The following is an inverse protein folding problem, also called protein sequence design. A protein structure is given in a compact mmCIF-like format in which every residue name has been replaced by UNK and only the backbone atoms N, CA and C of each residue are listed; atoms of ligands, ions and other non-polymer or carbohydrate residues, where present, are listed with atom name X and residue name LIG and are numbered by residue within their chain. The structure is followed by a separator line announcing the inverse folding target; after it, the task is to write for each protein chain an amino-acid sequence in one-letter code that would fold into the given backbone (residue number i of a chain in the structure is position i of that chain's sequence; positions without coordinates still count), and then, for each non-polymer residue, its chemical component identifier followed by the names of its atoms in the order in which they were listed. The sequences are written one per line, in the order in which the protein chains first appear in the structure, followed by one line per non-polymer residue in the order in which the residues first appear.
data_IF_801801116712
#
_entry.id   IF_801801116712
#
_cell.length_a   1.000
_cell.length_b   1.000
_cell.length_c   1.000
_cell.angle_alpha   90.00
_cell.angle_beta   90.00
_cell.angle_gamma   90.00
#
_symmetry.space_group_name_H-M   'P 1'
#
loop_
_entity.id
_entity.type
_entity.pdbx_description
1 polymer ?
#
# COMPACT_ATOMS: atom_id res chain seq x y z
N UNK A 1 -16.48 26.50 28.59
CA UNK A 1 -14.66 26.45 27.84
C UNK A 1 -15.05 25.38 26.73
N UNK A 2 -15.64 25.22 26.01
CA UNK A 2 -15.93 24.60 25.14
C UNK A 2 -16.11 24.76 23.48
N UNK A 3 -14.71 25.10 23.23
CA UNK A 3 -14.59 25.53 21.85
C UNK A 3 -13.32 25.86 21.49
N UNK A 4 -12.60 24.11 21.72
CA UNK A 4 -11.89 23.80 21.09
C UNK A 4 -11.57 22.73 19.65
N UNK A 5 -11.23 23.42 18.77
CA UNK A 5 -10.87 23.21 17.25
C UNK A 5 -9.40 23.14 16.72
N UNK A 6 -9.25 21.70 16.41
CA UNK A 6 -7.86 21.26 15.87
C UNK A 6 -8.26 21.52 14.59
N UNK A 7 -7.18 21.97 13.68
CA UNK A 7 -6.39 22.17 12.05
C UNK A 7 -4.80 21.67 11.61
N UNK A 8 -5.09 21.37 11.31
CA UNK A 8 -3.20 21.09 10.42
C UNK A 8 -3.21 22.01 9.26
N UNK A 9 -1.29 21.99 9.15
CA UNK A 9 -0.85 22.61 7.96
C UNK A 9 0.27 22.05 7.57
N UNK A 10 0.32 21.73 6.47
CA UNK A 10 1.63 21.70 5.85
C UNK A 10 1.89 21.50 4.47
N UNK A 11 3.25 22.57 4.28
CA UNK A 11 3.82 23.26 2.85
C UNK A 11 3.45 22.22 1.81
N UNK A 12 3.59 22.80 0.68
CA UNK A 12 3.51 21.78 -0.57
C UNK A 12 4.64 21.57 -0.98
N UNK A 13 5.54 21.27 -0.47
CA UNK A 13 6.88 21.02 -0.63
C UNK A 13 6.79 19.35 0.20
N UNK A 14 6.58 19.42 1.23
CA UNK A 14 6.35 18.83 2.61
C UNK A 14 5.36 17.28 1.34
N UNK A 15 4.75 18.08 1.24
CA UNK A 15 3.62 16.74 0.69
C UNK A 15 3.84 16.45 -1.03
N UNK A 16 4.60 17.23 -1.84
CA UNK A 16 5.36 16.87 -2.64
C UNK A 16 6.49 16.17 -2.51
N UNK A 17 7.45 16.12 -1.64
CA UNK A 17 8.22 14.81 -1.50
C UNK A 17 7.90 14.11 -0.83
N UNK A 18 6.66 13.54 -0.04
CA UNK A 18 5.98 12.50 0.64
C UNK A 18 5.38 11.70 -0.77
N UNK A 19 4.83 12.24 -1.34
CA UNK A 19 4.51 11.71 -2.33
C UNK A 19 5.24 11.39 -3.70
N UNK A 20 6.69 12.04 -4.03
CA UNK A 20 7.59 11.92 -4.84
C UNK A 20 8.80 10.35 -3.93
N UNK A 21 8.53 10.58 -2.99
CA UNK A 21 9.37 9.30 -1.79
C UNK A 21 8.62 7.84 -2.32
N UNK A 22 6.82 7.99 -1.85
CA UNK A 22 6.06 7.19 -2.53
C UNK A 22 6.23 6.22 -3.78
N UNK A 23 6.63 7.61 -4.50
CA UNK A 23 6.28 7.37 -6.13
C UNK A 23 7.34 6.07 -6.40
N UNK A 24 8.47 6.59 -5.83
CA UNK A 24 9.78 5.68 -5.86
C UNK A 24 9.85 4.47 -5.46
N UNK A 25 8.41 4.27 -4.41
CA UNK A 25 8.33 2.63 -3.99
C UNK A 25 7.69 2.10 -4.77
N UNK A 26 8.00 0.85 -4.61
CA UNK A 26 6.86 -0.57 -5.37
C UNK A 26 6.14 -0.91 -4.07
N UNK A 27 6.06 -0.86 -3.15
CA UNK A 27 5.05 -0.93 -2.28
C UNK A 27 4.58 -0.24 -0.93
N UNK A 28 3.89 -0.27 -0.05
CA UNK A 28 3.73 0.60 1.03
C UNK A 28 4.71 1.25 1.96
N UNK A 29 4.48 2.56 2.39
CA UNK A 29 5.16 2.95 3.15
C UNK A 29 4.76 3.87 4.31
N UNK A 30 5.83 4.13 5.33
CA UNK A 30 5.27 4.37 6.79
C UNK A 30 6.26 5.51 6.60
N UNK A 31 6.10 6.81 7.82
CA UNK A 31 7.26 7.27 8.65
C UNK A 31 6.62 8.36 9.74
N UNK A 32 8.01 8.97 10.48
CA UNK A 32 7.26 10.29 11.54
C UNK A 32 6.73 11.21 10.74
N UNK A 33 5.80 12.09 11.32
CA UNK A 33 6.01 13.82 10.64
C UNK A 33 6.69 14.55 12.45
N UNK A 34 7.37 15.31 11.80
CA UNK A 34 7.60 16.26 12.72
C UNK A 34 7.42 17.98 12.24
N UNK A 35 7.03 18.68 13.29
CA UNK A 35 6.56 19.75 13.78
C UNK A 35 6.29 20.47 15.00
N UNK A 36 5.63 21.28 15.08
CA UNK A 36 4.76 22.02 16.19
C UNK A 36 3.64 22.20 16.35
N UNK A 37 2.73 22.25 17.66
CA UNK A 37 2.08 22.34 18.04
C UNK A 37 1.44 23.92 18.21
N UNK A 38 0.55 24.74 18.07
CA UNK A 38 0.43 26.21 18.31
C UNK A 38 -0.84 25.97 18.70
N UNK A 39 -1.35 26.56 19.93
CA UNK A 39 -2.66 27.16 20.69
C UNK A 39 -2.94 28.58 20.36
N UNK A 40 -3.92 29.57 19.23
CA UNK A 40 -4.20 30.44 19.34
C UNK A 40 -5.68 30.94 20.31
N UNK A 41 -5.64 31.38 20.75
CA UNK A 41 -6.77 32.05 21.70
C UNK A 41 -7.70 32.96 20.58
N UNK A 42 -8.51 33.15 20.12
CA UNK A 42 -9.83 34.03 19.69
C UNK A 42 -10.61 34.57 20.10
N UNK A 43 -10.65 35.54 20.25
CA UNK A 43 -11.99 36.62 20.79
C UNK A 43 -12.41 36.77 19.68
N UNK A 44 -14.04 35.72 19.65
CA UNK A 44 -15.18 35.91 19.08
C UNK A 44 -16.37 37.26 19.75
N UNK A 45 -16.10 38.33 19.07
CA UNK A 45 -16.73 39.25 19.54
C UNK A 45 -18.24 39.68 18.76
N UNK A 46 -19.13 38.92 19.40
CA UNK A 46 -20.89 38.71 19.22
C UNK A 46 -21.42 40.27 19.02
N UNK A 47 -22.60 40.77 18.39
CA UNK A 47 -22.81 41.92 18.48
C UNK A 47 -24.07 41.85 19.60
N UNK A 48 -24.19 40.82 19.95
CA UNK A 48 -25.01 41.06 21.58
C UNK A 48 -24.19 41.01 22.81
N UNK A 49 -22.97 41.74 22.96
CA UNK A 49 -21.96 42.27 24.05
C UNK A 49 -21.45 41.16 24.71
N UNK A 50 -21.52 39.73 24.17
CA UNK A 50 -21.11 38.58 25.35
C UNK A 50 -19.86 38.22 24.54
N UNK A 51 -19.00 37.88 25.10
CA UNK A 51 -17.31 37.71 24.67
C UNK A 51 -17.44 35.95 24.43
N UNK A 52 -16.99 35.10 23.48
CA UNK A 52 -16.70 34.06 23.71
C UNK A 52 -15.10 33.69 23.36
N UNK A 53 -14.77 32.79 23.92
CA UNK A 53 -12.90 32.34 23.96
C UNK A 53 -13.31 31.46 23.19
N UNK A 54 -12.67 30.97 21.93
CA UNK A 54 -12.26 29.62 21.12
C UNK A 54 -10.61 29.55 20.87
N UNK A 55 -10.05 28.34 21.29
CA UNK A 55 -8.68 27.98 21.21
C UNK A 55 -8.71 27.17 19.99
N UNK A 56 -7.69 27.63 18.95
CA UNK A 56 -7.64 26.84 17.52
C UNK A 56 -6.30 26.43 17.87
N UNK A 57 -6.20 24.86 17.58
CA UNK A 57 -5.18 23.90 17.94
C UNK A 57 -4.85 23.95 16.26
N UNK A 58 -3.32 24.49 15.77
CA UNK A 58 -2.95 24.42 14.85
C UNK A 58 -1.78 23.85 14.72
N UNK A 59 -1.51 22.28 14.19
CA UNK A 59 -0.38 21.43 13.78
C UNK A 59 -0.05 21.89 12.63
N UNK A 60 1.29 22.17 12.91
CA UNK A 60 2.38 23.22 11.80
C UNK A 60 3.28 21.55 11.67
N UNK A 61 2.99 20.83 10.54
CA UNK A 61 3.81 19.48 9.96
C UNK A 61 5.08 20.36 9.00
N UNK A 62 6.42 20.27 9.43
CA UNK A 62 7.55 20.84 8.68
C UNK A 62 8.46 19.90 8.18
N UNK A 63 8.58 18.72 8.90
CA UNK A 63 9.34 17.44 8.44
C UNK A 63 8.82 16.31 8.12
N UNK A 64 9.11 15.06 7.38
CA UNK A 64 9.16 14.08 7.77
C UNK A 64 10.02 13.12 7.69
N UNK A 65 9.84 11.49 8.15
CA UNK A 65 11.22 11.07 8.48
C UNK A 65 10.85 9.78 8.06
N UNK A 66 11.01 8.95 6.27
CA UNK A 66 10.60 7.76 5.98
C UNK A 66 11.19 6.39 6.46
N UNK A 67 10.43 5.36 7.30
CA UNK A 67 10.88 4.30 7.31
C UNK A 67 10.87 3.47 6.19
N UNK A 68 12.21 3.04 5.34
CA UNK A 68 12.45 2.18 4.81
C UNK A 68 11.85 0.75 4.48
N UNK A 69 11.37 -0.11 5.58
CA UNK A 69 10.86 -0.92 5.64
C UNK A 69 9.65 -1.13 6.44
N UNK A 70 8.81 -2.14 6.20
CA UNK A 70 7.66 -2.04 7.05
C UNK A 70 7.93 -2.57 8.08
N UNK A 71 7.48 -2.68 9.61
CA UNK A 71 7.42 -3.69 10.43
C UNK A 71 8.49 -3.10 11.43
N UNK A 72 9.50 -1.68 10.65
CA UNK A 72 10.79 -1.26 11.06
C UNK A 72 10.70 -1.17 12.57
N UNK A 73 9.82 -0.93 13.40
CA UNK A 73 9.76 0.33 14.67
C UNK A 73 8.73 -1.14 15.48
N UNK A 74 7.29 -1.54 14.86
CA UNK A 74 6.57 -2.91 15.65
C UNK A 74 6.34 -4.23 15.10
N UNK A 75 5.47 -4.82 15.46
CA UNK A 75 5.30 -6.37 15.39
C UNK A 75 4.35 -6.42 14.49
N UNK A 76 3.99 -7.93 14.17
CA UNK A 76 3.02 -8.04 13.68
C UNK A 76 1.50 -7.68 14.31
N UNK A 77 1.30 -7.96 15.62
CA UNK A 77 0.75 -7.83 17.21
C UNK A 77 0.66 -5.94 16.96
N UNK A 78 1.16 -5.15 16.47
CA UNK A 78 1.18 -3.67 16.42
C UNK A 78 1.79 -2.99 17.66
N UNK A 79 2.55 -3.65 18.47
CA UNK A 79 3.31 -3.90 19.95
C UNK A 79 4.50 -2.38 18.93
N UNK A 80 4.85 -1.86 19.43
CA UNK A 80 5.73 -0.93 19.12
C UNK A 80 7.32 -1.38 20.03
N UNK A 81 8.07 -1.17 19.10
CA UNK A 81 9.67 -1.34 19.78
C UNK A 81 10.41 -0.68 20.08
N UNK A 82 10.79 -0.03 21.37
CA UNK A 82 10.95 1.24 21.88
C UNK A 82 12.57 1.24 21.15
N UNK A 83 13.47 0.49 21.24
CA UNK A 83 14.78 0.31 20.58
C UNK A 83 14.82 0.85 19.73
N UNK A 84 14.21 0.22 18.14
CA UNK A 84 13.95 1.00 17.08
C UNK A 84 13.81 2.54 17.05
N UNK A 85 12.68 2.46 17.32
CA UNK A 85 11.82 3.97 17.79
C UNK A 85 12.95 4.62 17.95
N UNK A 86 13.75 4.49 19.15
CA UNK A 86 14.59 5.45 19.66
C UNK A 86 16.03 5.54 18.38
N UNK A 87 16.33 4.75 17.81
CA UNK A 87 17.18 4.71 16.74
C UNK A 87 16.65 5.26 15.69
N UNK A 88 15.08 5.07 15.18
CA UNK A 88 14.92 5.73 13.97
C UNK A 88 14.96 7.56 14.40
N UNK A 89 14.19 7.55 15.36
CA UNK A 89 14.50 9.60 16.33
C UNK A 89 15.10 9.46 16.55
N UNK A 90 16.70 8.79 16.28
CA UNK A 90 17.63 9.50 16.96
C UNK A 90 18.09 10.62 16.79
N UNK A 91 18.88 11.38 17.09
CA UNK A 91 19.20 13.15 16.44
C UNK A 91 17.99 13.91 15.80
N UNK A 92 17.00 13.59 16.09
CA UNK A 92 15.55 14.54 15.91
C UNK A 92 16.04 15.86 16.91
N UNK A 93 15.46 16.84 16.21
CA UNK A 93 15.66 18.02 17.75
C UNK A 93 13.62 18.59 18.15
N UNK A 94 13.29 18.47 16.49
CA UNK A 94 11.77 18.60 16.60
C UNK A 94 11.39 17.57 17.30
N UNK A 95 9.86 18.19 17.68
CA UNK A 95 9.10 16.88 18.10
C UNK A 95 8.55 16.03 16.90
N UNK A 96 7.72 14.92 17.56
CA UNK A 96 6.51 14.47 16.86
C UNK A 96 5.51 14.31 16.27
N UNK A 97 4.92 14.54 15.83
CA UNK A 97 3.30 15.89 15.76
C UNK A 97 2.36 14.79 14.96
N UNK A 98 3.01 13.68 14.38
CA UNK A 98 2.28 12.55 13.68
C UNK A 98 3.25 11.51 13.46
N UNK A 99 2.54 10.83 12.79
CA UNK A 99 3.35 9.67 11.82
C UNK A 99 1.78 9.49 10.45
N UNK A 100 2.18 8.99 9.26
CA UNK A 100 2.31 9.23 8.14
C UNK A 100 1.92 7.46 7.73
N UNK A 101 1.35 7.07 6.52
CA UNK A 101 0.97 5.70 5.78
C UNK A 101 0.66 5.94 4.64
N UNK A 102 1.54 5.41 3.49
CA UNK A 102 1.05 5.05 2.12
C UNK A 102 0.34 3.93 1.83
N UNK A 103 -1.09 3.90 1.49
CA UNK A 103 -1.68 2.20 1.16
C UNK A 103 -2.14 2.45 0.05
N UNK A 104 -1.50 1.59 -1.08
CA UNK A 104 -2.27 1.15 -2.89
C UNK A 104 -3.33 1.03 -3.29
N UNK A 105 -4.19 1.49 -3.49
CA UNK A 105 -5.68 0.80 -4.17
C UNK A 105 -6.28 0.69 -2.65
N UNK A 106 -6.51 1.37 -1.87
CA UNK A 106 -7.30 1.35 -0.25
C UNK A 106 -8.48 2.26 0.00
N UNK A 107 -9.23 1.98 0.64
CA UNK A 107 -9.81 2.94 0.99
C UNK A 107 -9.67 3.83 2.23
N UNK A 108 -9.95 5.13 2.07
CA UNK A 108 -9.76 6.23 3.21
C UNK A 108 -10.50 5.42 4.18
N UNK A 109 -9.23 4.85 5.10
CA UNK A 109 -10.30 4.87 6.75
C UNK A 109 -9.12 4.03 7.23
N UNK A 110 -8.77 3.88 8.86
CA UNK A 110 -7.80 3.71 9.16
C UNK A 110 -7.68 2.17 9.53
N UNK A 111 -6.95 1.05 9.47
CA UNK A 111 -7.24 -0.68 9.32
C UNK A 111 -7.58 -0.68 11.33
N UNK A 112 -7.09 -1.76 11.51
CA UNK A 112 -7.30 -2.35 12.97
C UNK A 112 -5.82 -1.99 13.33
N UNK A 113 -4.96 -2.57 12.74
CA UNK A 113 -3.51 -2.49 13.37
C UNK A 113 -3.18 -1.25 13.28
N UNK A 114 -3.38 0.21 12.38
CA UNK A 114 -2.86 1.23 12.38
C UNK A 114 -3.88 2.12 13.94
N UNK A 115 -5.07 1.69 13.79
CA UNK A 115 -5.73 2.43 15.08
C UNK A 115 -4.68 1.91 16.69
N UNK A 116 -4.01 0.02 16.41
CA UNK A 116 -3.41 0.05 17.74
C UNK A 116 -2.10 0.24 17.85
N UNK A 117 -1.62 0.43 16.35
CA UNK A 117 -0.55 1.20 16.28
C UNK A 117 -0.11 2.41 16.93
N UNK A 118 -1.36 3.62 16.54
CA UNK A 118 -1.14 4.83 16.68
C UNK A 118 -1.60 5.29 18.73
N UNK A 119 -2.43 4.25 19.18
CA UNK A 119 -2.70 4.36 20.31
C UNK A 119 -0.91 3.67 21.12
N UNK A 120 -0.68 3.03 21.12
CA UNK A 120 0.57 2.46 21.51
C UNK A 120 1.96 3.86 21.16
N UNK A 121 1.75 4.22 19.69
CA UNK A 121 2.68 5.29 19.67
C UNK A 121 2.62 6.60 20.78
N UNK A 122 1.40 6.77 20.76
CA UNK A 122 0.74 7.52 21.98
C UNK A 122 1.40 7.52 23.21
N UNK A 123 1.09 6.26 23.56
CA UNK A 123 1.64 6.07 24.74
C UNK A 123 3.13 5.89 25.07
N UNK A 124 4.10 5.47 23.81
CA UNK A 124 5.37 5.58 24.44
C UNK A 124 6.27 6.87 23.76
N UNK A 125 5.67 7.90 23.10
CA UNK A 125 5.95 9.37 22.93
C UNK A 125 5.46 10.29 23.68
N UNK A 126 4.62 9.89 24.33
CA UNK A 126 4.26 10.71 25.42
C UNK A 126 3.32 12.16 25.12
N UNK A 127 2.68 12.32 23.57
CA UNK A 127 1.95 13.20 22.96
C UNK A 127 0.65 12.95 22.97
N UNK A 128 -0.08 13.51 23.15
CA UNK A 128 -1.80 13.41 23.69
C UNK A 128 -2.06 13.70 22.29
N UNK A 129 -1.72 14.64 21.25
CA UNK A 129 -2.13 15.34 20.25
C UNK A 129 -1.65 14.51 18.83
N UNK A 130 -1.17 13.31 19.08
CA UNK A 130 -0.60 12.50 17.57
C UNK A 130 -1.33 12.31 16.62
N UNK A 131 -1.06 12.70 16.05
CA UNK A 131 -2.13 12.88 14.28
C UNK A 131 -1.65 11.87 13.32
N UNK A 132 -2.57 10.92 12.73
CA UNK A 132 -1.79 10.04 11.46
C UNK A 132 -2.86 10.42 10.31
N UNK A 133 -1.77 10.81 9.51
CA UNK A 133 -1.90 10.83 8.02
C UNK A 133 -1.96 9.95 7.04
N UNK A 134 -3.04 9.23 6.40
CA UNK A 134 -3.14 8.11 5.50
C UNK A 134 -3.27 8.76 3.85
N UNK A 135 -2.52 8.27 3.51
CA UNK A 135 -2.57 8.97 1.57
C UNK A 135 -2.94 7.54 0.82
N UNK A 136 -3.18 7.46 0.16
CA UNK A 136 -4.33 6.24 -0.99
C UNK A 136 -4.39 6.97 -2.10
N UNK A 137 -3.12 6.64 -2.98
CA UNK A 137 -3.12 6.64 -4.40
C UNK A 137 -4.11 5.54 -5.05
N UNK A 138 -4.46 5.97 -5.95
CA UNK A 138 -5.41 5.33 -6.91
C UNK A 138 -5.37 5.49 -7.97
N UNK A 139 -6.04 4.35 -9.45
CA UNK A 139 -6.16 4.29 -10.05
C UNK A 139 -7.35 4.88 -10.75
N UNK A 140 -7.81 5.37 -11.19
CA UNK A 140 -9.32 5.88 -11.63
C UNK A 140 -9.97 5.01 -12.81
N UNK A 141 -9.03 5.26 -14.09
CA UNK A 141 -9.01 4.55 -15.07
C UNK A 141 -8.50 3.46 -15.73
N UNK A 142 -9.47 2.30 -16.69
CA UNK A 142 -8.57 1.24 -16.90
C UNK A 142 -7.45 1.25 -17.39
N UNK A 143 -7.59 2.34 -18.23
CA UNK A 143 -6.51 2.84 -18.96
C UNK A 143 -5.15 3.57 -18.43
N UNK A 144 -5.30 3.80 -17.39
CA UNK A 144 -3.92 4.38 -16.26
C UNK A 144 -3.56 5.42 -16.83
N UNK A 145 -5.24 6.37 -17.67
CA UNK A 145 -4.80 7.91 -18.07
C UNK A 145 -4.94 8.71 -16.78
N UNK A 146 -5.69 8.22 -15.66
CA UNK A 146 -5.83 9.00 -14.60
C UNK A 146 -5.66 8.25 -13.27
N UNK A 147 -4.73 9.61 -12.50
CA UNK A 147 -4.33 8.93 -10.86
C UNK A 147 -5.15 9.71 -9.83
N UNK A 148 -5.29 9.44 -8.91
CA UNK A 148 -5.94 9.89 -8.06
C UNK A 148 -5.03 9.71 -6.64
N UNK A 149 -4.21 10.87 -5.96
CA UNK A 149 -3.64 10.85 -4.63
C UNK A 149 -4.98 11.16 -3.73
N UNK A 150 -5.63 10.63 -2.88
CA UNK A 150 -6.65 10.97 -1.90
C UNK A 150 -5.44 11.20 -0.71
N UNK A 151 -5.96 12.11 0.13
CA UNK A 151 -4.94 12.40 1.49
C UNK A 151 -6.15 12.28 2.52
N UNK A 152 -5.50 12.15 3.85
CA UNK A 152 -6.44 12.71 5.05
C UNK A 152 -6.16 12.83 6.16
N UNK A 153 -6.10 13.04 7.28
CA UNK A 153 -5.57 13.55 8.43
C UNK A 153 -6.75 13.01 9.73
N UNK A 154 -6.05 12.31 10.35
CA UNK A 154 -6.91 11.63 12.00
C UNK A 154 -6.31 12.16 13.37
N UNK A 155 -7.38 12.64 13.90
CA UNK A 155 -6.56 12.72 15.24
C UNK A 155 -7.57 11.76 16.61
N UNK A 156 -7.67 11.01 16.75
CA UNK A 156 -8.23 10.64 18.31
C UNK A 156 -8.81 11.45 19.06
N UNK A 157 -10.27 11.51 19.34
CA UNK A 157 -11.13 12.15 20.15
C UNK A 157 -11.95 11.37 20.57
N UNK A 158 -12.29 11.19 21.65
CA UNK A 158 -12.90 10.75 22.71
C UNK A 158 -13.22 8.92 22.39
N UNK A 159 -12.40 8.43 22.11
CA UNK A 159 -11.52 7.05 21.84
C UNK A 159 -12.31 6.57 19.92
N UNK A 160 -12.53 7.69 19.52
CA UNK A 160 -13.04 7.75 18.29
C UNK A 160 -11.81 7.91 17.36
N UNK A 161 -11.70 7.75 16.13
CA UNK A 161 -10.43 8.35 15.43
C UNK A 161 -11.62 9.29 14.76
N UNK A 162 -11.29 10.62 14.31
CA UNK A 162 -12.07 11.90 13.30
C UNK A 162 -11.01 12.26 12.15
N UNK A 163 -11.75 12.82 11.65
CA UNK A 163 -10.60 13.65 10.30
C UNK A 163 -10.79 14.94 10.68
N UNK A 164 -9.29 15.29 10.70
CA UNK A 164 -9.17 16.88 11.03
C UNK A 164 -8.68 17.68 9.34
N UNK A 165 -9.23 18.62 9.57
CA UNK A 165 -8.90 19.50 8.39
C UNK A 165 -7.39 19.72 8.29
N UNK A 166 -6.65 19.65 6.69
CA UNK A 166 -5.17 19.62 6.28
C UNK A 166 -5.29 20.58 5.48
N UNK A 167 -4.40 22.27 5.67
CA UNK A 167 -4.24 23.10 4.84
C UNK A 167 -3.57 22.80 4.03
N UNK A 168 -3.16 22.94 2.81
CA UNK A 168 -1.54 23.36 2.03
C UNK A 168 -1.48 24.77 1.59
N UNK A 169 -0.68 25.04 2.74
CA UNK A 169 0.18 26.70 2.69
C UNK A 169 0.59 26.91 1.36
N UNK A 170 0.12 27.39 0.21
CA UNK A 170 0.92 28.19 -0.77
C UNK A 170 0.67 29.80 -0.38
N UNK A 171 1.24 30.29 -1.66
CA UNK A 171 1.60 31.77 -1.91
C UNK A 171 0.14 32.30 -2.12
N UNK A 172 -0.72 31.63 -3.31
CA UNK A 172 -2.17 32.17 -2.71
C UNK A 172 -2.82 32.83 -1.96
N UNK A 173 -2.77 32.39 -0.88
CA UNK A 173 -3.10 32.50 0.79
C UNK A 173 -3.08 34.15 0.86
N UNK A 174 -2.63 34.74 0.34
CA UNK A 174 -1.72 36.03 0.58
C UNK A 174 -2.48 37.11 -0.84
N UNK A 175 -3.20 37.28 -1.24
CA UNK A 175 -4.14 37.83 -2.06
C UNK A 175 -4.09 39.27 -1.46
N UNK A 176 -3.38 40.08 -1.57
CA UNK A 176 -3.74 41.90 -2.07
C UNK A 176 -2.43 42.14 -2.91
N UNK A 177 -2.62 41.73 -3.89
CA UNK A 177 -1.40 42.13 -5.17
C UNK A 177 -2.43 43.76 -6.14
N UNK A 178 -3.45 44.17 -5.11
CA UNK A 178 -3.49 45.91 -5.93
C UNK A 178 -2.40 46.70 -5.64
N UNK A 179 -1.88 47.18 -6.61
CA UNK A 179 -0.91 48.39 -6.39
C UNK A 179 -2.13 49.22 -7.00
N UNK A 180 -2.12 50.56 -5.94
CA UNK A 180 -2.67 52.03 -6.38
C UNK A 180 -2.06 52.81 -7.23
N UNK A 181 -2.51 52.30 -8.90
CA UNK A 181 -2.10 53.42 -9.85
C UNK A 181 -2.31 54.76 -9.84
N UNK A 182 -3.49 55.02 -9.57
CA UNK A 182 -3.82 56.51 -9.90
C UNK A 182 -3.99 56.99 -8.54
N UNK A 183 -3.68 58.20 -8.17
CA UNK A 183 -3.57 58.66 -6.83
C UNK A 183 -4.95 59.76 -7.37
N UNK A 184 -5.84 60.63 -6.07
CA UNK A 184 -6.62 61.73 -6.05
C UNK A 184 -6.02 62.81 -5.64
N UNK A 185 -6.04 63.29 -6.75
CA UNK A 185 -5.06 65.10 -6.70
C UNK A 185 -5.81 65.54 -5.22
N UNK A 186 -4.86 66.39 -4.66
CA UNK A 186 -5.12 67.47 -3.72
C UNK A 186 -4.03 68.84 -3.66
N UNK A 187 -5.11 69.80 -3.45
CA UNK A 187 -4.90 70.80 -3.67
C UNK A 187 -4.41 71.71 -2.31
N UNK A 188 -4.27 70.68 -1.26
CA UNK A 188 -3.53 71.65 -0.42
C UNK A 188 -2.22 71.77 0.08
N UNK A 189 -1.94 72.68 -0.05
CA UNK A 189 -0.08 73.09 0.49
C UNK A 189 -0.11 72.77 1.66
N UNK A 190 -0.97 72.74 2.74
CA UNK A 190 -0.39 71.84 4.14
C UNK A 190 -0.11 70.45 3.72
N UNK A 191 -0.69 69.92 3.41
CA UNK A 191 -0.62 68.42 2.95
C UNK A 191 0.89 68.35 2.34
N UNK A 192 1.36 69.04 1.10
CA UNK A 192 1.92 68.66 0.44
C UNK A 192 3.14 69.20 1.21
N UNK A 193 3.18 70.03 1.83
CA UNK A 193 4.74 70.52 2.68
C UNK A 193 4.70 69.42 3.62
N UNK A 194 3.76 68.52 4.44
CA UNK A 194 4.22 68.08 5.29
C UNK A 194 4.95 66.56 4.89
N UNK A 195 4.59 66.47 3.36
CA UNK A 195 5.13 65.00 2.93
C UNK A 195 6.22 65.20 2.20
N UNK A 196 6.35 66.57 2.07
CA UNK A 196 7.99 66.69 1.53
C UNK A 196 8.87 66.82 2.24
N UNK A 197 8.44 67.34 3.41
CA UNK A 197 9.20 67.49 4.56
C UNK A 197 9.42 66.11 5.65
N UNK A 198 8.94 65.06 5.54
CA UNK A 198 9.39 63.51 5.84
C UNK A 198 9.74 62.81 4.62
N UNK A 199 9.84 63.16 3.37
CA UNK A 199 9.79 62.39 2.35
C UNK A 199 10.92 61.79 2.52
N UNK A 200 11.87 62.34 2.64
CA UNK A 200 13.89 62.13 2.36
C UNK A 200 13.50 60.86 3.60
N UNK A 201 12.81 60.70 4.75
CA UNK A 201 13.13 59.47 5.82
C UNK A 201 12.54 58.00 4.68
N UNK A 202 12.03 58.45 3.87
CA UNK A 202 11.22 56.76 2.89
C UNK A 202 12.24 56.76 1.47
N UNK A 203 12.15 58.06 0.96
CA UNK A 203 12.13 57.94 -0.69
C UNK A 203 13.69 58.38 -0.81
N UNK A 204 14.45 57.69 -1.48
CA UNK A 204 16.18 58.03 -1.60
C UNK A 204 16.23 59.48 -2.69
N UNK A 205 17.35 59.79 -2.99
CA UNK A 205 17.65 61.14 -3.91
C UNK A 205 17.23 60.95 -5.40
N UNK A 206 17.21 59.45 -5.64
CA UNK A 206 16.68 59.12 -6.80
C UNK A 206 15.17 58.86 -6.99
N UNK A 207 14.13 59.14 -5.90
CA UNK A 207 12.58 59.19 -6.02
C UNK A 207 12.25 57.82 -5.66
N UNK A 208 13.42 56.59 -5.48
CA UNK A 208 13.33 55.32 -5.15
C UNK A 208 12.91 54.91 -4.37
N UNK A 209 12.22 54.06 -3.22
CA UNK A 209 11.89 53.57 -2.16
C UNK A 209 13.05 52.30 -1.36
N UNK A 210 13.29 53.29 0.03
CA UNK A 210 14.52 52.62 0.68
C UNK A 210 14.26 50.83 0.96
N UNK A 211 13.09 51.43 1.33
CA UNK A 211 12.65 49.69 1.86
C UNK A 211 12.60 48.96 1.01
N UNK A 212 12.24 49.35 -0.42
CA UNK A 212 12.27 48.03 -2.06
C UNK A 212 13.77 47.37 -1.72
N UNK A 213 14.65 48.25 -2.35
CA UNK A 213 15.86 48.36 -1.71
C UNK A 213 16.45 47.08 -0.62
N UNK A 214 15.73 47.34 0.18
CA UNK A 214 16.32 46.86 1.78
C UNK A 214 15.90 45.27 1.58
N UNK A 215 14.60 45.38 0.82
CA UNK A 215 13.66 43.81 0.66
C UNK A 215 14.24 42.89 -0.35
N UNK A 216 14.39 43.24 -1.75
CA UNK A 216 15.27 43.06 -2.91
C UNK A 216 16.56 42.60 -1.95
N UNK A 217 17.50 42.85 -1.58
CA UNK A 217 19.16 42.59 -0.80
C UNK A 217 18.60 41.52 -0.26
N UNK A 218 17.67 41.48 0.75
CA UNK A 218 17.58 40.50 1.35
C UNK A 218 16.81 39.27 0.95
N UNK A 219 16.09 39.59 -0.23
CA UNK A 219 15.51 38.35 -0.98
C UNK A 219 16.76 38.08 -2.08
N UNK A 220 17.67 38.66 -2.46
CA UNK A 220 19.19 38.58 -3.81
C UNK A 220 19.79 37.42 -2.14
N UNK A 221 19.87 37.66 -0.80
CA UNK A 221 20.88 37.30 0.16
C UNK A 221 20.69 35.43 0.40
N UNK A 222 18.39 35.40 0.30
CA UNK A 222 18.06 34.00 0.43
C UNK A 222 18.26 33.41 -0.86
N UNK A 223 18.12 33.72 -1.89
CA UNK A 223 19.02 32.99 -3.31
C UNK A 223 19.48 32.65 -3.02
N UNK A 224 20.55 33.04 -2.91
CA UNK A 224 21.76 32.97 -3.24
C UNK A 224 22.67 31.48 -2.31
N UNK A 225 21.49 31.77 -0.67
CA UNK A 225 21.69 31.02 0.10
C UNK A 225 21.14 29.21 -0.58
N UNK A 226 19.84 29.70 -0.97
CA UNK A 226 19.14 28.47 -1.28
C UNK A 226 19.76 28.41 -2.83
N UNK A 227 21.27 28.78 -3.65
CA UNK A 227 21.47 28.13 -4.77
C UNK A 227 22.74 27.20 -4.14
N UNK A 228 23.47 27.90 -2.94
CA UNK A 228 24.56 27.42 -2.37
C UNK A 228 23.90 25.87 -1.62
N UNK A 229 22.26 25.58 -1.06
CA UNK A 229 21.99 24.33 -0.64
C UNK A 229 21.60 23.80 -1.67
N UNK A 230 21.46 24.31 -2.48
CA UNK A 230 21.31 23.26 -4.21
C UNK A 230 21.98 22.55 -4.50
N UNK A 231 23.17 23.12 -4.35
CA UNK A 231 24.37 22.43 -5.24
C UNK A 231 24.64 21.76 -4.41
N UNK A 232 25.41 21.70 -2.70
CA UNK A 232 25.16 20.81 -1.88
C UNK A 232 24.41 19.76 -1.92
N UNK A 233 22.99 19.74 -2.16
CA UNK A 233 21.92 18.48 -2.34
C UNK A 233 21.66 17.64 -3.53
N UNK A 234 22.47 18.41 -4.49
CA UNK A 234 22.68 17.61 -5.64
C UNK A 234 23.96 16.81 -5.72
N UNK A 235 25.02 17.26 -5.15
CA UNK A 235 26.31 16.42 -4.62
C UNK A 235 25.36 15.50 -4.04
N UNK A 236 25.21 15.73 -3.16
CA UNK A 236 24.87 14.32 -2.21
C UNK A 236 23.98 13.32 -2.94
N UNK A 237 23.05 13.95 -3.77
CA UNK A 237 22.37 12.90 -4.16
C UNK A 237 23.02 11.45 -5.16
N UNK A 238 24.15 12.45 -6.16
CA UNK A 238 24.67 11.93 -6.63
C UNK A 238 25.77 11.12 -5.48
N UNK A 239 26.42 11.28 -4.83
CA UNK A 239 27.19 10.14 -3.78
C UNK A 239 26.29 9.13 -3.41
N UNK A 240 25.01 9.19 -3.01
CA UNK A 240 23.77 8.29 -2.74
C UNK A 240 23.76 7.80 -3.57
N UNK A 241 23.17 8.07 -5.27
CA UNK A 241 22.83 7.23 -6.43
C UNK A 241 24.46 6.23 -6.63
N UNK A 242 25.81 6.64 -6.32
CA UNK A 242 27.03 6.06 -6.51
C UNK A 242 26.95 4.35 -5.53
N UNK A 243 26.58 5.03 -3.94
CA UNK A 243 26.60 4.45 -3.17
C UNK A 243 25.55 3.04 -3.27
N UNK A 244 24.11 3.52 -4.04
CA UNK A 244 23.23 2.54 -3.89
C UNK A 244 23.33 1.44 -5.06
N UNK A 245 24.18 2.15 -6.52
CA UNK A 245 24.78 0.95 -7.20
C UNK A 245 25.61 0.26 -6.54
N UNK A 246 26.73 0.30 -6.06
CA UNK A 246 27.66 -0.61 -5.54
C UNK A 246 26.96 -1.09 -4.79
N UNK A 247 25.76 -0.86 -3.71
CA UNK A 247 25.47 -2.00 -2.62
C UNK A 247 24.40 -3.08 -3.40
N UNK A 248 23.94 -2.45 -4.68
CA UNK A 248 23.16 -3.49 -5.61
C UNK A 248 24.29 -4.57 -6.41
N UNK A 249 25.16 -4.01 -6.43
CA UNK A 249 26.32 -4.66 -7.11
C UNK A 249 26.59 -5.98 -6.65
N UNK A 250 27.03 -5.47 -5.12
CA UNK A 250 27.50 -6.45 -3.85
C UNK A 250 26.11 -7.28 -3.56
N UNK A 251 25.11 -6.91 -3.29
CA UNK A 251 23.73 -7.45 -3.53
C UNK A 251 23.90 -8.77 -4.20
N UNK A 252 23.78 -8.35 -5.79
CA UNK A 252 23.76 -9.41 -6.75
C UNK A 252 25.10 -10.58 -6.89
N UNK A 253 26.08 -10.26 -6.28
CA UNK A 253 27.39 -10.72 -5.76
C UNK A 253 27.12 -12.09 -5.45
N UNK A 254 26.58 -11.88 -4.03
CA UNK A 254 26.57 -12.09 -2.88
C UNK A 254 25.29 -13.64 -3.47
N UNK A 255 23.91 -12.84 -3.71
CA UNK A 255 23.04 -13.82 -4.58
C UNK A 255 23.63 -14.46 -5.70
N UNK A 256 24.73 -13.96 -6.11
CA UNK A 256 25.18 -15.61 -7.03
C UNK A 256 25.83 -16.53 -6.49
N UNK A 257 26.85 -16.45 -5.48
CA UNK A 257 27.55 -17.08 -4.41
C UNK A 257 26.67 -17.92 -4.02
N UNK A 258 25.69 -17.43 -2.81
CA UNK A 258 24.86 -18.36 -2.72
C UNK A 258 23.92 -19.21 -3.55
N UNK A 259 23.98 -18.94 -4.95
CA UNK A 259 23.27 -19.63 -5.87
C UNK A 259 23.86 -21.13 -6.09
N UNK A 260 25.39 -20.66 -6.68
CA UNK A 260 26.30 -21.18 -6.70
C UNK A 260 26.82 -22.38 -5.77
N UNK A 261 26.80 -21.85 -4.38
CA UNK A 261 27.00 -22.87 -2.85
C UNK A 261 25.60 -23.83 -3.21
N UNK A 262 24.11 -23.54 -3.15
CA UNK A 262 23.52 -24.79 -3.20
C UNK A 262 23.37 -25.62 -3.98
N UNK A 263 23.63 -24.86 -5.32
CA UNK A 263 24.05 -25.89 -6.73
C UNK A 263 24.73 -27.05 -6.04
N UNK A 264 26.11 -26.55 -5.68
CA UNK A 264 27.32 -27.73 -5.38
C UNK A 264 27.14 -28.47 -4.64
N UNK A 265 26.38 -27.70 -3.02
CA UNK A 265 25.62 -28.79 -2.42
C UNK A 265 25.00 -30.22 -2.80
N UNK A 266 24.17 -29.42 -3.78
CA UNK A 266 23.23 -30.61 -4.21
C UNK A 266 23.71 -31.40 -5.33
N UNK A 267 24.60 -30.64 -6.16
CA UNK A 267 25.86 -31.85 -6.88
C UNK A 267 26.48 -33.19 -6.13
N UNK A 268 26.89 -32.78 -4.83
CA UNK A 268 27.16 -33.53 -3.73
C UNK A 268 26.31 -34.48 -2.91
N UNK A 269 25.41 -34.06 -3.12
CA UNK A 269 24.23 -35.14 -2.54
C UNK A 269 23.91 -35.89 -3.56
N UNK A 270 24.87 -36.84 -3.94
CA UNK A 270 24.72 -38.62 -4.59
C UNK A 270 22.61 -38.15 -4.02
N UNK A 271 22.34 -39.19 -5.11
CA UNK A 271 20.97 -38.91 -5.28
C UNK A 271 21.12 -40.53 -4.50
N UNK A 272 20.91 -40.69 -3.48
CA UNK A 272 20.60 -41.98 -3.01
C UNK A 272 18.80 -42.35 -3.63
N UNK A 273 18.92 -43.47 -4.44
CA UNK A 273 17.79 -43.76 -4.50
C UNK A 273 16.58 -43.61 -3.90
N UNK A 274 15.69 -42.65 -4.15
CA UNK A 274 14.74 -41.83 -3.56
C UNK A 274 13.05 -43.04 -3.26
N UNK A 275 13.46 -44.17 -2.07
CA UNK A 275 12.61 -45.28 -1.89
C UNK A 275 11.22 -44.55 -1.40
N UNK A 276 10.59 -45.11 -1.62
CA UNK A 276 8.83 -45.46 -0.75
C UNK A 276 8.92 -45.40 0.29
N UNK A 277 9.22 -44.29 0.91
CA UNK A 277 9.37 -44.62 2.47
C UNK A 277 8.03 -45.24 3.07
N UNK A 278 6.81 -44.52 2.43
CA UNK A 278 5.27 -44.98 2.73
C UNK A 278 5.26 -46.54 2.70
N UNK A 279 5.51 -46.90 1.42
CA UNK A 279 5.19 -48.38 1.23
C UNK A 279 5.97 -49.50 1.79
N UNK A 280 7.71 -49.07 1.95
CA UNK A 280 8.75 -49.52 3.08
C UNK A 280 8.51 -49.49 5.09
N UNK A 281 7.62 -49.01 4.63
CA UNK A 281 7.18 -48.65 6.28
C UNK A 281 6.08 -50.09 6.63
N UNK A 282 5.37 -49.39 5.50
CA UNK A 282 3.86 -50.50 5.97
C UNK A 282 3.77 -52.20 5.58
N UNK A 283 5.07 -52.40 4.62
CA UNK A 283 5.22 -53.61 4.20
C UNK A 283 5.67 -54.42 5.91
N UNK A 284 6.51 -53.17 6.20
CA UNK A 284 7.30 -54.05 7.36
C UNK A 284 6.35 -53.82 9.13
N UNK A 285 5.25 -53.13 8.55
CA UNK A 285 4.42 -53.33 10.10
C UNK A 285 3.20 -54.38 9.76
N UNK A 286 3.36 -54.23 8.31
CA UNK A 286 2.36 -55.89 7.68
C UNK A 286 2.66 -56.80 8.16
N UNK A 287 3.92 -56.98 7.73
CA UNK A 287 4.35 -58.73 7.39
C UNK A 287 6.40 -58.25 8.30
N UNK A 288 5.95 -58.25 9.59
CA UNK A 288 7.43 -58.49 10.26
C UNK A 288 7.73 -59.44 9.96
N UNK A 289 7.28 -60.54 10.03
CA UNK A 289 7.99 -62.00 9.81
C UNK A 289 8.85 -62.22 8.34
N UNK A 290 8.40 -61.78 7.42
CA UNK A 290 8.83 -61.45 6.29
C UNK A 290 9.60 -60.38 5.16
N UNK A 291 11.00 -61.04 6.18
CA UNK A 291 12.14 -60.08 5.47
C UNK A 291 12.49 -59.87 3.93
N UNK A 292 12.19 -60.85 3.30
CA UNK A 292 11.64 -60.80 2.18
C UNK A 292 10.90 -60.08 1.32
N UNK A 293 9.92 -59.76 1.84
CA UNK A 293 8.19 -58.78 1.48
C UNK A 293 8.93 -57.70 1.76
N UNK A 294 10.07 -56.82 2.30
CA UNK A 294 10.27 -55.66 2.79
C UNK A 294 11.16 -54.84 1.56
N UNK A 295 11.70 -55.92 0.45
CA UNK A 295 12.06 -55.20 -1.19
C UNK A 295 11.22 -54.55 -1.62
N UNK A 296 11.63 -54.03 -2.55
CA UNK A 296 11.01 -53.16 -3.93
C UNK A 296 12.17 -53.18 -5.08
N UNK A 297 12.94 -54.39 -4.75
CA UNK A 297 14.33 -54.26 -5.94
C UNK A 297 14.13 -55.54 -6.30
N UNK A 298 13.94 -55.82 -7.59
CA UNK A 298 14.02 -57.63 -8.67
C UNK A 298 14.98 -57.48 -9.02
N UNK A 299 15.87 -58.38 -9.29
CA UNK A 299 16.82 -58.70 -10.67
C UNK A 299 16.32 -58.98 -11.66
N UNK A 300 16.29 -57.77 -12.69
CA UNK A 300 15.94 -58.24 -14.60
C UNK A 300 15.76 -59.52 -15.12
N UNK A 301 17.27 -59.98 -14.89
CA UNK A 301 17.33 -61.38 -15.27
C UNK A 301 16.91 -62.50 -14.87
N UNK A 302 16.84 -63.08 -13.53
CA UNK A 302 16.69 -64.03 -12.71
C UNK A 302 15.13 -63.71 -12.17
N UNK A 303 14.38 -62.80 -12.10
CA UNK A 303 13.36 -61.79 -11.52
C UNK A 303 13.36 -62.27 -9.69
N UNK A 304 14.44 -62.13 -9.37
CA UNK A 304 14.72 -62.80 -7.72
C UNK A 304 14.79 -61.72 -7.24
N UNK A 305 14.19 -61.29 -5.75
CA UNK A 305 13.97 -59.88 -5.32
C UNK A 305 14.78 -60.22 -4.32
N UNK A 306 15.91 -58.83 -4.89
CA UNK A 306 17.17 -58.19 -4.23
C UNK A 306 16.76 -57.86 -2.65
N UNK A 307 18.13 -58.36 -2.02
CA UNK A 307 18.22 -57.49 -0.42
C UNK A 307 17.82 -56.37 0.03
N UNK A 308 18.15 -55.75 -0.95
CA UNK A 308 18.19 -53.98 -0.76
C UNK A 308 16.86 -53.48 -0.28
N UNK A 309 16.91 -53.74 1.00
CA UNK A 309 15.82 -53.13 2.19
C UNK A 309 16.18 -51.92 2.43
N UNK A 310 14.77 -50.97 2.86
CA UNK A 310 15.01 -49.35 3.34
C UNK A 310 15.92 -49.29 4.60
N UNK A 311 16.54 -49.14 5.00
CA UNK A 311 17.37 -49.24 6.25
C UNK A 311 16.83 -48.41 7.37
N UNK A 312 15.88 -47.01 6.88
CA UNK A 312 15.40 -45.76 7.59
C UNK A 312 14.31 -46.54 8.64
N UNK A 313 14.36 -46.80 9.94
CA UNK A 313 12.91 -46.18 10.59
C UNK A 313 12.72 -45.19 10.40
N UNK A 314 11.49 -44.91 9.89
CA UNK A 314 10.24 -43.77 9.50
C UNK A 314 9.00 -43.19 10.96
N UNK A 315 9.22 -42.71 11.60
CA UNK A 315 8.17 -42.77 12.34
C UNK A 315 6.95 -42.36 11.82
N UNK A 316 6.46 -42.73 11.07
CA UNK A 316 4.92 -42.64 10.46
C UNK A 316 3.62 -43.40 11.73
N UNK A 317 2.85 -42.48 11.85
CA UNK A 317 1.74 -43.04 12.26
C UNK A 317 0.21 -43.05 11.54
N UNK A 318 -0.04 -43.61 10.64
CA UNK A 318 -0.93 -43.86 10.13
C UNK A 318 -0.80 -44.86 9.34
N UNK A 319 -1.27 -46.04 10.53
CA UNK A 319 -1.62 -47.52 9.97
C UNK A 319 -3.42 -47.81 9.72
N UNK A 320 -3.75 -47.94 8.29
CA UNK A 320 -4.84 -47.73 7.54
C UNK A 320 -5.15 -49.70 7.61
N UNK A 321 -6.30 -49.57 7.62
CA UNK A 321 -6.53 -51.36 7.50
C UNK A 321 -6.29 -51.96 6.21
N UNK A 322 -5.69 -53.04 5.74
CA UNK A 322 -4.97 -53.07 4.24
C UNK A 322 -6.52 -53.66 3.64
N UNK A 323 -7.57 -54.34 4.37
CA UNK A 323 -9.14 -54.93 3.76
C UNK A 323 -9.77 -55.16 4.55
N UNK A 324 -11.46 -54.86 4.47
CA UNK A 324 -12.08 -54.93 5.74
C UNK A 324 -12.69 -56.70 5.77
N UNK A 325 -12.02 -56.94 6.44
CA UNK A 325 -12.35 -58.66 6.75
C UNK A 325 -13.62 -58.58 6.90
N UNK A 326 -14.85 -58.85 6.80
CA UNK A 326 -16.03 -58.96 6.89
C UNK A 326 -16.36 -60.36 6.27
N UNK A 327 -16.63 -61.94 7.11
CA UNK A 327 -17.11 -62.68 6.83
C UNK A 327 -18.74 -62.71 6.56
N UNK A 328 -19.56 -62.64 5.45
CA UNK A 328 -20.95 -62.76 5.17
C UNK A 328 -21.19 -63.98 5.59
N UNK A 329 -22.05 -64.80 6.87
CA UNK A 329 -22.60 -65.94 7.00
C UNK A 329 -24.25 -65.46 6.22
N UNK A 330 -24.53 -65.44 5.47
CA UNK A 330 -25.72 -65.10 4.57
C UNK A 330 -25.59 -66.23 3.41
N UNK A 331 -25.69 -67.60 3.35
CA UNK A 331 -25.87 -68.51 2.28
C UNK A 331 -27.43 -68.54 2.24
N UNK A 332 -27.71 -67.83 0.80
CA UNK A 332 -29.55 -67.79 0.39
C UNK A 332 -29.48 -69.29 0.51
N UNK A 333 -30.40 -70.75 0.84
CA UNK A 333 -31.00 -71.41 0.72
C UNK A 333 -31.49 -71.74 -0.52
N UNK A 334 -31.10 -72.73 -1.28
CA UNK A 334 -31.34 -73.27 -2.20
C UNK A 334 -32.74 -73.84 -2.51
N UNK A 335 -33.82 -73.16 -2.94
CA UNK A 335 -34.81 -73.89 -2.79
C UNK A 335 -35.23 -74.76 -4.56
N UNK A 336 -36.10 -75.53 -4.45
CA UNK A 336 -35.49 -76.53 -5.48
C UNK A 336 -36.83 -76.64 -6.77
N UNK A 337 -36.36 -76.89 -8.14
CA UNK A 337 -36.43 -76.93 -9.14
C UNK A 337 -38.53 -77.32 -9.29
N UNK A 338 -39.31 -76.62 -10.14
CA UNK A 338 -40.39 -77.29 -10.47
C UNK A 338 -41.23 -75.94 -11.46
N UNK A 339 -40.75 -75.68 -12.53
CA UNK A 339 -41.80 -75.24 -13.70
C UNK A 339 -41.26 -75.14 -14.56
N UNK A 340 -41.14 -75.67 -15.52
CA UNK A 340 -40.17 -75.46 -17.26
C UNK A 340 -41.16 -74.97 -18.10
N UNK A 341 -40.78 -73.87 -18.87
CA UNK A 341 -40.77 -73.72 -20.68
C UNK A 341 -40.10 -72.51 -20.68
N UNK A 342 -39.00 -72.48 -21.22
CA UNK A 342 -38.64 -72.33 -22.35
C UNK A 342 -39.99 -71.33 -23.93
N UNK A 343 -39.19 -70.57 -24.41
CA UNK A 343 -38.22 -70.50 -25.79
C UNK A 343 -38.31 -69.05 -26.25
N UNK A 344 -36.93 -68.72 -26.11
CA UNK A 344 -36.06 -68.31 -27.71
C UNK A 344 -36.73 -66.93 -28.38
N UNK A 345 -35.86 -66.09 -28.40
CA UNK A 345 -35.47 -65.63 -29.85
C UNK A 345 -34.25 -64.22 -29.56
N UNK A 346 -32.88 -64.65 -30.72
CA UNK A 346 -32.06 -64.22 -30.57
C UNK A 346 -32.39 -62.73 -31.45
N UNK A 347 -30.77 -62.06 -31.30
CA UNK A 347 -29.65 -61.89 -32.03
C UNK A 347 -28.74 -60.51 -32.13
N UNK A 348 -27.37 -60.12 -31.73
CA UNK A 348 -26.70 -60.30 -32.84
C UNK A 348 -25.64 -59.37 -32.28
N UNK A 349 -23.73 -59.53 -31.96
CA UNK A 349 -23.49 -59.63 -32.80
C UNK A 349 -22.37 -58.22 -31.94
N UNK A 350 -20.88 -58.72 -31.87
CA UNK A 350 -19.77 -59.70 -31.87
C UNK A 350 -18.64 -59.27 -31.00
N UNK A 351 -17.81 -60.42 -30.54
CA UNK A 351 -16.48 -60.99 -30.52
C UNK A 351 -15.65 -59.63 -30.26
N UNK A 352 -14.64 -59.70 -29.27
CA UNK A 352 -13.20 -59.81 -28.44
C UNK A 352 -12.16 -59.49 -29.18
N UNK A 353 -11.45 -59.54 -28.42
CA UNK A 353 -10.06 -59.13 -28.02
C UNK A 353 -8.81 -58.53 -28.64
N UNK A 354 -7.90 -57.69 -27.48
CA UNK A 354 -6.43 -57.88 -27.36
C UNK A 354 -5.57 -56.09 -27.42
N UNK A 355 -5.91 -56.05 -25.91
CA UNK A 355 -4.28 -55.62 -25.54
C UNK A 355 -3.66 -54.85 -26.56
N UNK A 356 -2.87 -53.43 -26.15
CA UNK A 356 -1.84 -52.97 -25.39
C UNK A 356 -1.41 -51.40 -25.63
N UNK A 357 -1.17 -50.88 -24.39
CA UNK A 357 -0.28 -49.64 -24.39
C UNK A 357 0.30 -48.66 -24.84
N UNK A 358 0.58 -47.39 -24.82
CA UNK A 358 1.32 -47.32 -24.88
C UNK A 358 0.90 -45.13 -24.61
N UNK A 359 2.24 -44.89 -23.38
CA UNK A 359 2.54 -43.40 -23.51
C UNK A 359 1.61 -42.28 -23.21
N UNK A 360 2.34 -41.70 -21.93
CA UNK A 360 2.91 -40.41 -21.28
C UNK A 360 3.16 -39.68 -22.58
N UNK A 361 2.44 -38.10 -23.06
CA UNK A 361 3.26 -37.38 -23.27
C UNK A 361 3.24 -36.04 -22.82
N UNK A 362 4.38 -35.34 -22.42
CA UNK A 362 4.32 -33.70 -21.95
C UNK A 362 3.85 -33.09 -23.24
N UNK A 363 3.20 -32.05 -23.01
CA UNK A 363 3.25 -30.40 -23.09
C UNK A 363 2.63 -29.53 -22.62
N UNK A 364 3.52 -28.45 -22.77
CA UNK A 364 3.73 -26.99 -21.69
C UNK A 364 2.06 -26.30 -21.66
N UNK A 365 2.15 -25.74 -20.89
CA UNK A 365 2.16 -24.35 -20.77
C UNK A 365 1.00 -23.39 -22.10
N UNK A 366 -0.25 -23.19 -20.95
CA UNK A 366 -0.51 -21.77 -21.00
C UNK A 366 -1.91 -21.68 -20.35
N UNK A 367 -2.00 -20.42 -20.15
CA UNK A 367 -2.63 -18.95 -19.12
C UNK A 367 -4.32 -19.08 -19.55
N UNK A 368 -5.16 -18.95 -18.28
CA UNK A 368 -6.42 -18.30 -18.25
C UNK A 368 -7.01 -18.39 -18.82
N UNK A 369 -8.42 -18.59 -18.22
CA UNK A 369 -9.62 -18.27 -17.39
C UNK A 369 -10.44 -18.93 -17.39
N UNK A 370 -10.86 -18.89 -15.56
CA UNK A 370 -12.45 -19.32 -15.52
C UNK A 370 -13.16 -18.43 -15.18
N UNK A 371 -14.48 -19.02 -16.10
CA UNK A 371 -15.67 -18.41 -16.54
C UNK A 371 -16.84 -19.11 -16.22
N UNK A 372 -17.26 -19.67 -15.55
CA UNK A 372 -18.91 -20.25 -15.35
C UNK A 372 -19.61 -19.56 -14.78
N UNK A 373 -20.62 -18.93 -15.59
CA UNK A 373 -21.95 -18.04 -15.63
C UNK A 373 -22.80 -19.53 -15.07
N UNK A 374 -23.86 -19.69 -14.43
CA UNK A 374 -25.01 -18.67 -14.29
C UNK A 374 -25.81 -19.54 -13.39
N UNK A 375 -27.05 -19.81 -12.19
CA UNK A 375 -27.90 -19.12 -11.64
C UNK A 375 -28.57 -18.68 -10.70
N UNK A 376 -28.93 -17.85 -10.11
CA UNK A 376 -30.69 -17.65 -9.83
C UNK A 376 -31.29 -16.62 -9.53
N UNK A 377 -32.36 -16.63 -9.87
CA UNK A 377 -33.15 -15.68 -10.58
C UNK A 377 -34.38 -15.45 -8.87
N UNK A 378 -34.63 -14.02 -9.05
CA UNK A 378 -36.41 -13.70 -9.11
C UNK A 378 -36.14 -12.18 -8.09
N UNK A 379 -36.09 -10.92 -9.06
CA UNK A 379 -37.07 -10.42 -9.77
C UNK A 379 -38.28 -9.78 -8.42
N UNK A 380 -37.94 -8.34 -8.14
CA UNK A 380 -39.21 -7.35 -8.12
C UNK A 380 -39.20 -6.18 -8.58
N UNK A 381 -39.46 -5.41 -9.71
CA UNK A 381 -40.63 -4.36 -10.21
C UNK A 381 -39.61 -3.41 -9.98
N UNK A 382 -39.48 -2.56 -11.48
CA UNK A 382 -39.10 -1.05 -11.42
C UNK A 382 -40.53 -0.45 -11.47
N UNK A 383 -40.51 1.09 -10.82
CA UNK A 383 -41.46 1.68 -10.84
C UNK A 383 -40.42 3.32 -11.50
N UNK A 384 -40.80 3.62 -13.17
CA UNK A 384 -40.61 5.11 -13.60
C UNK A 384 -41.63 5.68 -13.42
N UNK A 385 -41.65 6.75 -12.70
CA UNK A 385 -42.70 8.05 -13.20
C UNK A 385 -42.17 9.44 -13.72
N UNK A 386 -42.31 9.88 -14.54
CA UNK A 386 -41.98 11.21 -15.53
C UNK A 386 -42.95 12.29 -15.02
N UNK A 387 -42.38 13.72 -15.23
CA UNK A 387 -42.39 14.62 -15.66
C UNK A 387 -43.96 15.05 -15.46
N UNK A 388 -44.37 16.39 -16.02
CA UNK A 388 -43.46 17.30 -16.34
C UNK A 388 -43.59 19.32 -16.25
N UNK A 389 -42.94 20.35 -16.99
CA UNK A 389 -43.21 21.25 -17.30
C UNK A 389 -43.53 22.33 -16.37
N UNK A 390 -42.23 23.63 -17.28
CA UNK A 390 -42.40 24.91 -17.77
C UNK A 390 -41.33 25.89 -17.53
N UNK A 391 -40.79 26.67 -18.88
CA UNK A 391 -40.75 27.16 -19.50
C UNK A 391 -40.33 28.82 -18.76
N UNK A 392 -39.44 29.55 -19.15
CA UNK A 392 -39.17 30.08 -20.86
C UNK A 392 -38.14 30.78 -20.62
N UNK A 393 -37.04 31.07 -21.82
CA UNK A 393 -36.33 32.65 -21.74
C UNK A 393 -35.07 32.94 -21.42
N UNK A 394 -34.19 33.05 -21.66
CA UNK A 394 -33.85 33.58 -22.87
C UNK A 394 -32.67 33.01 -24.34
N UNK A 395 -32.56 33.74 -25.25
CA UNK A 395 -32.04 32.91 -26.47
C UNK A 395 -30.61 34.30 -26.16
N UNK A 396 -29.63 33.02 -27.34
CA UNK A 396 -29.01 33.33 -28.53
C UNK A 396 -28.13 34.63 -28.66
N UNK A 397 -26.53 34.42 -28.84
CA UNK A 397 -25.80 34.88 -29.92
C UNK A 397 -24.81 33.87 -30.32
N UNK A 398 -25.39 33.71 -31.46
CA UNK A 398 -24.63 32.52 -32.52
C UNK A 398 -23.17 33.48 -33.51
N UNK A 399 -21.91 33.34 -33.43
CA UNK A 399 -20.77 34.16 -33.82
C UNK A 399 -19.43 33.12 -34.02
N UNK A 400 -19.44 32.17 -34.72
CA UNK A 400 -18.35 31.89 -35.85
C UNK A 400 -16.96 32.09 -34.96
N UNK A 401 -16.28 31.23 -35.16
CA UNK A 401 -14.94 31.00 -35.84
C UNK A 401 -13.53 30.66 -35.13
N UNK A 402 -13.37 29.69 -35.56
CA UNK A 402 -11.59 29.38 -35.55
C UNK A 402 -11.38 28.77 -34.13
N UNK A 403 -10.95 27.15 -34.01
CA UNK A 403 -9.68 26.45 -32.89
C UNK A 403 -8.40 27.02 -33.12
N UNK A 404 -8.22 27.88 -32.30
CA UNK A 404 -6.72 27.96 -31.91
C UNK A 404 -6.22 26.87 -31.05
N UNK A 405 -5.12 26.14 -31.47
CA UNK A 405 -4.16 25.01 -30.96
C UNK A 405 -3.40 25.70 -30.08
N UNK A 406 -3.37 25.47 -29.02
CA UNK A 406 -1.97 25.97 -27.71
C UNK A 406 -1.57 25.47 -28.08
N UNK A 407 0.28 25.48 -27.76
CA UNK A 407 1.46 24.98 -27.71
C UNK A 407 2.20 23.85 -26.36
N UNK A 408 2.09 22.47 -27.05
CA UNK A 408 2.81 22.12 -25.91
C UNK A 408 3.71 22.81 -25.29
N UNK A 409 4.08 22.55 -23.94
CA UNK A 409 5.49 22.59 -23.22
C UNK A 409 5.81 21.16 -22.78
#
# INVERSE_FOLDING_TARGET
MEGESTSAVLSGFVLGALAFQHLNTDSDTEGFLLGEVKGEAKNSITDSQMDDVEVIYTIDIQKYIPCYQLFSFYNSSGEVNEQALKKILSGVKKDVVGWYKFRRHSDQIMTFRERLLHKNLQQHLSSRELVFLLLTPSIITESCSTHRLEHALYKPQKGLFHRIPLVVANLGMSEQLGYKTVSGSCMSTGFSRAVKTHSSEFFKEDGSLKEVHKINEMYASLQEELKSICEKVEHSERAVEKLLKDVNRLKGEIKKRKQAQIQATRENVQKDPQENIFLCQALRTFFPDCDFLHSCVISLKDRHISKSSCNTTHHLSEVDNLTLMVEYTDIPEASPAGSALQMTKRKVLDTDDRWQFKKLRLLEIQNKPWKADTDSSNQEKASAVSSPETDEEIEKMKGSGEYSQSPTF
#
